data_IF_474660909972
#
_entry.id   IF_474660909972
#
_cell.length_a   1.000
_cell.length_b   1.000
_cell.length_c   1.000
_cell.angle_alpha   90.00
_cell.angle_beta   90.00
_cell.angle_gamma   90.00
#
_symmetry.space_group_name_H-M   'P 1'
#
loop_
_entity.id
_entity.type
_entity.pdbx_description
1 polymer ?
#
# COMPACT_ATOMS: atom_id res chain seq x y z
N UNK A 1 12.97 -7.71 -34.63
CA UNK A 1 13.40 -8.59 -33.11
C UNK A 1 14.52 -8.52 -33.21
N UNK A 2 15.47 -8.47 -31.67
CA UNK A 2 16.96 -8.40 -31.66
C UNK A 2 17.09 -9.90 -31.21
N UNK A 3 17.86 -11.01 -31.08
CA UNK A 3 18.52 -11.65 -30.57
C UNK A 3 19.73 -11.77 -29.11
N UNK A 4 19.59 -11.63 -28.01
CA UNK A 4 20.61 -11.37 -27.63
C UNK A 4 20.95 -12.82 -26.48
N UNK A 5 21.79 -13.26 -25.92
CA UNK A 5 22.17 -14.57 -25.63
C UNK A 5 21.42 -15.87 -25.97
N UNK A 6 20.44 -15.93 -27.16
CA UNK A 6 19.71 -17.10 -27.43
C UNK A 6 17.89 -16.30 -26.93
N UNK A 7 18.34 -15.21 -26.40
CA UNK A 7 16.80 -14.85 -25.93
C UNK A 7 16.52 -14.24 -26.91
N UNK A 8 15.15 -14.22 -27.45
CA UNK A 8 14.23 -13.17 -28.35
C UNK A 8 14.34 -11.69 -27.42
N UNK A 9 14.78 -10.76 -27.56
CA UNK A 9 14.65 -9.61 -26.82
C UNK A 9 13.42 -8.67 -27.84
N UNK A 10 12.17 -8.85 -27.51
CA UNK A 10 11.51 -8.12 -27.94
C UNK A 10 11.59 -6.74 -27.61
N UNK A 11 11.53 -5.35 -28.11
CA UNK A 11 11.89 -3.87 -27.79
C UNK A 11 10.49 -3.53 -27.50
N UNK A 12 9.36 -3.93 -28.21
CA UNK A 12 8.19 -3.47 -27.96
C UNK A 12 7.03 -4.47 -27.17
N UNK A 13 6.30 -4.48 -26.84
CA UNK A 13 5.31 -5.08 -26.36
C UNK A 13 3.50 -4.44 -26.75
N UNK A 14 2.97 -5.19 -26.83
CA UNK A 14 1.25 -5.22 -27.15
C UNK A 14 0.09 -5.25 -25.73
N UNK A 15 0.09 -4.59 -25.68
CA UNK A 15 -1.01 -4.98 -24.08
C UNK A 15 -2.39 -5.05 -24.75
N UNK A 16 -3.16 -6.45 -24.25
CA UNK A 16 -3.94 -6.55 -24.75
C UNK A 16 -4.88 -6.80 -23.54
N UNK A 17 -5.76 -6.60 -23.45
CA UNK A 17 -7.15 -6.55 -22.43
C UNK A 17 -8.22 -7.58 -23.04
N UNK A 18 -8.24 -8.73 -21.96
CA UNK A 18 -9.43 -9.99 -21.94
C UNK A 18 -10.63 -9.80 -21.06
N UNK A 19 -11.96 -9.68 -22.23
CA UNK A 19 -13.30 -9.51 -21.65
C UNK A 19 -13.62 -11.03 -22.20
N UNK A 20 -14.42 -11.83 -21.40
CA UNK A 20 -14.61 -12.85 -21.09
C UNK A 20 -14.01 -14.16 -22.23
N UNK A 21 -14.42 -14.07 -23.75
CA UNK A 21 -13.25 -14.97 -24.63
C UNK A 21 -13.05 -14.09 -25.48
N UNK A 22 -13.38 -12.71 -25.47
CA UNK A 22 -12.98 -11.43 -26.55
C UNK A 22 -11.17 -10.92 -26.11
N UNK A 23 -9.78 -10.89 -26.94
CA UNK A 23 -9.00 -10.20 -26.63
C UNK A 23 -9.09 -8.91 -27.46
N UNK A 24 -8.65 -7.67 -26.90
CA UNK A 24 -9.21 -6.50 -26.88
C UNK A 24 -7.21 -5.61 -26.93
N UNK A 25 -6.95 -4.94 -27.77
CA UNK A 25 -5.18 -4.45 -28.08
C UNK A 25 -5.71 -2.79 -27.21
N UNK A 26 -5.01 -2.40 -26.21
CA UNK A 26 -5.42 -1.51 -25.49
C UNK A 26 -4.46 -0.18 -25.41
N UNK A 27 -3.21 -0.64 -25.99
CA UNK A 27 -1.67 0.16 -25.99
C UNK A 27 -0.69 -1.08 -25.93
N UNK A 28 0.66 -0.40 -26.20
CA UNK A 28 1.66 -0.68 -26.27
C UNK A 28 2.72 -0.17 -25.40
N UNK A 29 3.55 -0.47 -24.61
CA UNK A 29 4.97 -0.85 -24.38
C UNK A 29 5.82 -0.51 -25.26
N UNK A 30 6.96 0.60 -24.80
CA UNK A 30 8.14 0.57 -25.76
C UNK A 30 9.21 1.40 -24.97
N UNK A 31 10.40 0.94 -24.90
CA UNK A 31 11.28 1.91 -23.89
C UNK A 31 11.25 3.46 -23.94
N UNK A 32 11.11 3.74 -25.15
CA UNK A 32 10.97 5.37 -25.40
C UNK A 32 9.85 6.55 -24.90
N UNK A 33 8.60 5.26 -24.78
CA UNK A 33 7.45 6.05 -24.89
C UNK A 33 6.69 5.19 -23.44
N UNK A 34 7.20 4.57 -23.05
CA UNK A 34 6.25 3.77 -21.58
C UNK A 34 5.24 2.86 -22.53
N UNK A 35 4.33 3.12 -21.59
CA UNK A 35 2.78 2.85 -21.90
C UNK A 35 2.30 4.10 -22.57
N UNK A 36 1.51 3.72 -24.12
CA UNK A 36 1.05 4.42 -24.74
C UNK A 36 -0.01 3.89 -25.50
N UNK A 37 -1.18 4.55 -26.44
CA UNK A 37 -1.83 4.10 -27.21
C UNK A 37 -1.08 3.78 -28.86
N UNK A 38 -0.19 4.42 -28.77
CA UNK A 38 0.84 4.42 -30.33
C UNK A 38 1.91 3.87 -29.56
N UNK A 39 2.42 3.22 -30.47
CA UNK A 39 4.33 2.65 -30.27
C UNK A 39 5.12 3.63 -30.76
N UNK A 40 4.63 4.89 -31.40
CA UNK A 40 5.55 5.61 -31.73
C UNK A 40 5.73 7.28 -31.19
N UNK A 41 4.31 7.16 -30.59
CA UNK A 41 3.98 8.64 -29.41
C UNK A 41 3.25 8.37 -28.86
N UNK A 42 3.44 9.48 -27.59
CA UNK A 42 2.47 9.60 -26.35
C UNK A 42 0.97 9.61 -26.81
N UNK A 43 -0.14 8.55 -26.86
CA UNK A 43 -1.20 9.05 -27.60
C UNK A 43 -2.28 8.29 -25.88
N UNK A 44 -3.19 8.73 -25.85
CA UNK A 44 -4.16 7.81 -24.67
C UNK A 44 -4.31 6.33 -25.47
N UNK A 45 -4.67 5.60 -24.24
CA UNK A 45 -4.89 3.65 -24.35
C UNK A 45 -6.28 3.67 -24.84
N UNK A 46 -6.93 3.18 -25.77
CA UNK A 46 -8.11 2.30 -26.10
C UNK A 46 -8.58 1.84 -24.79
N UNK A 47 -9.72 1.95 -24.34
CA UNK A 47 -10.59 1.86 -23.97
C UNK A 47 -10.27 0.29 -22.94
N UNK A 48 -9.86 0.47 -21.91
CA UNK A 48 -9.73 -0.82 -21.29
C UNK A 48 -10.92 -1.15 -20.06
N UNK A 49 -11.68 -2.09 -20.32
CA UNK A 49 -12.73 -2.93 -19.73
C UNK A 49 -12.00 -3.84 -18.14
N UNK A 50 -12.63 -2.89 -17.11
CA UNK A 50 -11.87 -3.72 -15.75
C UNK A 50 -12.87 -5.12 -15.75
N UNK A 51 -12.53 -6.06 -14.63
CA UNK A 51 -13.15 -6.84 -14.10
C UNK A 51 -14.18 -6.51 -13.06
N UNK A 52 -15.50 -6.80 -13.46
CA UNK A 52 -16.43 -5.80 -12.24
C UNK A 52 -16.92 -5.13 -13.23
N UNK A 53 -16.90 -4.75 -14.21
CA UNK A 53 -17.43 -3.63 -15.18
C UNK A 53 -19.18 -3.42 -15.17
N UNK A 54 -19.15 -2.58 -14.50
CA UNK A 54 -21.18 -2.21 -14.65
C UNK A 54 -21.09 -0.57 -15.58
N UNK A 55 -22.04 -0.63 -16.40
CA UNK A 55 -22.31 1.02 -16.98
C UNK A 55 -22.47 2.32 -16.26
N UNK A 56 -22.81 1.87 -15.01
CA UNK A 56 -23.14 2.90 -13.85
C UNK A 56 -22.36 3.27 -13.37
N UNK A 57 -21.00 2.53 -13.17
CA UNK A 57 -19.84 2.70 -12.41
C UNK A 57 -18.34 2.53 -13.34
N UNK A 58 -18.24 3.20 -14.69
CA UNK A 58 -16.93 3.00 -15.80
C UNK A 58 -15.70 3.60 -15.03
N UNK A 59 -15.08 2.96 -13.72
CA UNK A 59 -14.01 3.38 -13.40
C UNK A 59 -12.85 2.60 -13.10
N UNK A 60 -11.59 2.76 -13.47
CA UNK A 60 -10.67 2.27 -13.54
C UNK A 60 -10.55 2.21 -11.84
N UNK A 61 -10.28 0.44 -11.08
CA UNK A 61 -10.30 -0.07 -9.92
C UNK A 61 -8.99 0.77 -9.64
N UNK A 62 -9.31 1.63 -8.31
CA UNK A 62 -7.84 2.71 -7.58
C UNK A 62 -6.81 2.28 -7.15
N UNK A 63 -6.64 1.32 -7.26
CA UNK A 63 -5.06 0.12 -7.17
C UNK A 63 -5.45 -0.51 -5.41
N UNK A 64 -4.39 -0.60 -4.59
CA UNK A 64 -4.15 -0.96 -3.33
C UNK A 64 -5.05 -0.18 -2.55
N UNK A 65 -6.55 -0.32 -2.77
CA UNK A 65 -6.93 0.52 -1.70
C UNK A 65 -7.26 -0.25 0.07
N UNK A 66 -7.03 -0.08 0.66
CA UNK A 66 -7.14 -0.60 1.99
C UNK A 66 -8.39 -1.14 1.97
N UNK A 67 -8.49 -2.30 2.56
CA UNK A 67 -9.71 -3.10 2.75
C UNK A 67 -10.72 -2.27 3.50
N UNK A 68 -11.90 -1.49 2.70
CA UNK A 68 -13.12 -1.19 3.50
C UNK A 68 -13.78 -1.83 3.99
N UNK A 69 -13.37 -3.37 4.63
CA UNK A 69 -14.66 -4.43 5.32
C UNK A 69 -13.43 -4.47 6.27
N UNK A 70 -11.93 -3.64 6.59
CA UNK A 70 -11.17 -4.23 8.04
C UNK A 70 -10.91 -3.21 8.92
N UNK A 71 -10.96 -3.09 10.14
CA UNK A 71 -9.77 -1.95 10.96
C UNK A 71 -8.62 -2.40 11.08
N UNK A 72 -7.95 -1.46 10.50
CA UNK A 72 -6.43 -1.50 10.98
C UNK A 72 -6.17 -1.57 12.07
N UNK A 73 -5.31 -2.66 12.93
CA UNK A 73 -5.01 -2.75 14.14
C UNK A 73 -3.12 -2.50 14.25
N UNK A 74 -3.23 -1.16 14.99
CA UNK A 74 -1.92 -0.39 14.95
C UNK A 74 -1.44 -1.06 16.19
N UNK A 75 -0.35 -1.46 16.71
CA UNK A 75 0.36 -2.09 17.68
C UNK A 75 1.65 -1.10 18.39
N UNK A 76 1.37 -0.71 19.38
CA UNK A 76 1.64 0.41 20.28
C UNK A 76 2.81 0.15 21.11
N UNK A 77 4.33 -0.18 20.70
CA UNK A 77 5.14 0.11 21.97
C UNK A 77 4.95 0.46 23.40
N UNK A 78 5.58 -0.57 24.23
CA UNK A 78 5.56 -0.28 25.65
C UNK A 78 7.38 0.43 25.81
N UNK A 79 7.95 1.36 25.80
CA UNK A 79 8.85 1.68 25.54
C UNK A 79 9.09 3.06 26.63
N UNK A 80 9.68 2.82 28.15
CA UNK A 80 9.65 3.68 29.02
C UNK A 80 11.26 5.00 28.67
N UNK A 81 10.95 6.04 28.79
CA UNK A 81 11.78 7.10 27.98
C UNK A 81 11.70 7.82 26.23
N UNK A 82 10.96 6.94 25.90
CA UNK A 82 10.36 7.51 24.45
C UNK A 82 9.31 8.30 23.81
N UNK A 83 8.40 8.17 25.21
CA UNK A 83 6.77 8.84 25.60
C UNK A 83 6.69 9.85 24.58
N UNK A 84 7.53 10.80 24.33
CA UNK A 84 6.84 11.71 23.57
C UNK A 84 6.85 11.53 21.78
N UNK A 85 7.06 10.22 21.46
CA UNK A 85 7.31 9.91 20.11
C UNK A 85 5.40 8.96 19.92
N UNK A 86 5.95 8.04 20.86
CA UNK A 86 4.73 7.34 20.56
C UNK A 86 3.96 6.80 22.57
N UNK A 87 3.05 6.96 23.15
CA UNK A 87 2.46 6.58 24.03
C UNK A 87 1.03 6.00 23.85
N UNK A 88 0.55 5.16 24.61
CA UNK A 88 -0.29 4.46 24.95
C UNK A 88 -1.11 4.77 26.82
N UNK A 89 -1.89 5.61 27.04
CA UNK A 89 -2.47 5.08 28.10
C UNK A 89 -3.72 5.25 28.33
N UNK A 90 -4.60 4.35 29.06
CA UNK A 90 -6.49 4.26 29.28
C UNK A 90 -6.73 4.40 28.09
N UNK A 91 -6.25 3.39 26.95
CA UNK A 91 -6.95 3.40 25.83
C UNK A 91 -6.54 3.95 24.89
N UNK A 92 -6.04 5.35 24.63
CA UNK A 92 -5.65 6.22 24.02
C UNK A 92 -4.38 6.63 23.37
N UNK A 93 -4.17 6.36 22.49
CA UNK A 93 -2.55 6.61 21.71
C UNK A 93 -2.55 8.06 21.76
N UNK A 94 -1.39 8.38 22.07
CA UNK A 94 -0.99 9.75 21.71
C UNK A 94 0.81 9.85 21.43
N UNK A 95 1.21 10.73 21.15
CA UNK A 95 2.71 11.03 20.75
C UNK A 95 2.42 11.38 19.21
N UNK A 96 4.13 12.05 18.75
CA UNK A 96 3.96 13.06 17.72
C UNK A 96 4.15 11.94 16.63
N UNK A 97 4.31 10.17 16.29
CA UNK A 97 4.34 9.02 15.29
C UNK A 97 2.92 9.50 15.18
N UNK A 98 2.00 9.17 16.16
CA UNK A 98 0.38 9.02 16.62
C UNK A 98 -0.30 10.38 15.56
N UNK A 99 0.29 11.88 15.84
CA UNK A 99 -0.03 13.24 15.36
C UNK A 99 0.06 13.12 14.03
N UNK A 100 1.19 12.78 13.47
CA UNK A 100 1.37 12.40 12.42
C UNK A 100 0.82 11.76 11.13
N UNK A 101 0.52 10.52 11.33
CA UNK A 101 -0.31 9.75 10.92
C UNK A 101 -1.36 9.93 11.16
N UNK A 102 -2.40 10.64 12.39
CA UNK A 102 -3.57 10.94 12.37
C UNK A 102 -3.98 11.89 10.95
N UNK A 103 -3.03 13.11 11.01
CA UNK A 103 -2.55 13.96 9.84
C UNK A 103 -2.75 13.41 8.39
N UNK A 104 -2.21 12.70 8.09
CA UNK A 104 -1.40 11.96 6.78
C UNK A 104 -3.11 11.09 6.57
N UNK A 105 -3.51 10.48 7.67
CA UNK A 105 -5.04 9.96 7.34
C UNK A 105 -6.35 10.97 7.12
N UNK A 106 -6.26 12.38 8.01
CA UNK A 106 -7.46 13.11 7.61
C UNK A 106 -7.10 13.71 5.79
N UNK A 107 -6.20 13.72 5.35
CA UNK A 107 -5.98 14.26 4.13
C UNK A 107 -6.36 12.74 3.15
N UNK A 108 -6.61 11.87 3.24
CA UNK A 108 -7.35 11.05 2.65
C UNK A 108 -8.30 11.15 2.05
N UNK A 109 -8.04 10.50 0.83
CA UNK A 109 -9.84 10.87 -0.12
C UNK A 109 -10.89 9.80 1.11
N UNK A 110 -10.62 8.92 1.21
CA UNK A 110 -11.30 7.76 1.58
C UNK A 110 -10.83 7.15 3.27
N UNK A 111 -12.04 6.85 3.95
CA UNK A 111 -11.84 6.27 5.85
C UNK A 111 -10.95 5.57 5.69
N UNK A 112 -10.22 5.52 6.74
CA UNK A 112 -9.38 4.25 7.53
C UNK A 112 -9.83 3.87 8.94
N UNK A 113 -10.76 2.87 9.02
CA UNK A 113 -11.07 2.63 10.07
C UNK A 113 -9.83 1.84 11.04
N UNK A 114 -9.50 2.37 12.68
CA UNK A 114 -8.43 2.33 13.06
C UNK A 114 -8.32 1.34 14.84
N UNK A 115 -7.68 1.31 14.85
CA UNK A 115 -7.73 0.95 16.25
C UNK A 115 -6.26 0.57 17.05
N UNK A 116 -6.24 1.28 17.89
CA UNK A 116 -4.40 0.82 19.05
C UNK A 116 -4.73 0.45 19.72
N UNK A 117 -4.13 -0.97 19.82
CA UNK A 117 -3.81 -2.06 20.67
C UNK A 117 -1.99 -2.04 21.05
N UNK A 118 -1.98 -1.67 22.92
CA UNK A 118 -0.87 -1.92 23.23
C UNK A 118 -0.22 -3.12 23.26
N UNK A 119 1.09 -3.54 23.19
CA UNK A 119 1.72 -4.42 22.80
C UNK A 119 2.74 -4.30 24.11
N UNK A 120 1.50 -4.03 25.37
CA UNK A 120 2.11 -4.38 26.69
C UNK A 120 1.42 -5.92 27.20
N UNK A 121 2.24 -6.27 28.52
CA UNK A 121 1.48 -7.14 29.66
C UNK A 121 0.32 -7.02 30.00
N UNK A 122 -0.16 -6.08 30.56
CA UNK A 122 -1.27 -5.40 31.17
C UNK A 122 -0.13 -4.85 33.03
N UNK A 123 0.74 -5.13 33.08
CA UNK A 123 1.42 -4.44 34.39
C UNK A 123 2.59 -3.33 33.72
N UNK A 124 2.32 -2.46 32.42
CA UNK A 124 2.95 -1.60 32.21
C UNK A 124 4.52 -1.62 31.47
N UNK A 125 4.73 -3.25 31.27
CA UNK A 125 6.10 -3.24 30.59
C UNK A 125 5.58 -4.08 29.22
N UNK A 126 6.34 -4.21 28.44
CA UNK A 126 6.12 -4.90 27.08
C UNK A 126 5.88 -6.37 27.28
N UNK A 127 5.31 -6.76 26.06
CA UNK A 127 4.56 -7.92 26.47
C UNK A 127 5.42 -8.89 25.41
N UNK A 128 7.17 -8.68 25.84
CA UNK A 128 8.29 -9.42 25.04
C UNK A 128 9.02 -8.49 24.25
N UNK A 129 10.05 -8.76 23.13
CA UNK A 129 10.84 -7.99 23.12
C UNK A 129 10.12 -7.16 21.59
N UNK A 130 10.97 -5.77 21.23
CA UNK A 130 10.70 -5.24 20.09
C UNK A 130 10.91 -6.19 19.00
N UNK A 131 11.50 -7.00 19.14
CA UNK A 131 11.40 -8.25 17.89
C UNK A 131 10.46 -8.86 17.33
N UNK A 132 9.95 -9.25 18.18
CA UNK A 132 8.63 -9.77 18.70
C UNK A 132 7.74 -9.11 18.03
N UNK A 133 7.24 -8.22 18.64
CA UNK A 133 6.55 -6.97 17.80
C UNK A 133 6.71 -6.51 16.44
N UNK A 134 8.03 -6.51 15.71
CA UNK A 134 8.07 -6.48 14.47
C UNK A 134 7.81 -7.79 13.76
N UNK A 135 7.77 -8.73 14.54
CA UNK A 135 7.62 -10.39 14.08
C UNK A 135 5.82 -9.99 13.48
N UNK A 136 5.23 -9.69 14.52
CA UNK A 136 3.60 -9.41 14.50
C UNK A 136 3.49 -8.46 13.41
N UNK A 137 3.65 -7.81 13.51
CA UNK A 137 4.00 -6.78 11.47
C UNK A 137 4.22 -8.25 10.51
N UNK A 138 5.36 -8.73 10.68
CA UNK A 138 5.53 -9.93 9.53
C UNK A 138 4.62 -11.23 9.33
N UNK A 139 3.72 -11.25 10.76
CA UNK A 139 2.40 -12.02 10.40
C UNK A 139 1.24 -11.19 10.10
N UNK A 140 1.07 -10.21 9.87
CA UNK A 140 0.04 -9.21 9.61
C UNK A 140 -1.44 -9.18 10.94
N UNK A 141 -0.77 -9.30 11.86
CA UNK A 141 -1.48 -9.69 13.10
C UNK A 141 -1.37 -8.14 13.49
N UNK A 142 -0.72 -6.72 13.52
CA UNK A 142 -0.54 -5.09 13.44
C UNK A 142 0.12 -4.42 12.80
N UNK A 143 0.25 -3.13 12.56
CA UNK A 143 0.89 -2.22 12.01
C UNK A 143 1.65 -1.89 13.22
N UNK A 144 3.08 -1.22 13.03
CA UNK A 144 3.70 -0.39 13.99
C UNK A 144 4.41 1.09 13.54
N UNK A 145 4.05 2.12 14.16
CA UNK A 145 4.06 3.12 13.68
C UNK A 145 5.56 3.94 14.07
N UNK A 146 6.71 4.19 12.91
CA UNK A 146 8.19 4.29 13.03
C UNK A 146 8.22 5.68 12.67
N UNK A 147 9.01 6.62 13.14
CA UNK A 147 9.82 7.56 12.73
C UNK A 147 10.81 7.12 12.82
N UNK A 148 11.40 6.40 12.11
CA UNK A 148 13.12 6.38 11.81
C UNK A 148 13.73 7.66 11.34
N UNK A 149 14.61 8.06 12.23
CA UNK A 149 15.53 9.45 12.06
C UNK A 149 16.55 8.79 11.11
N UNK A 150 16.96 7.72 9.74
CA UNK A 150 17.33 7.79 9.32
C UNK A 150 17.06 6.97 8.06
N UNK A 151 15.31 6.22 7.56
CA UNK A 151 14.89 5.83 6.65
C UNK A 151 13.58 6.48 6.19
N UNK A 152 12.83 6.54 5.10
CA UNK A 152 11.86 6.66 4.47
C UNK A 152 10.56 6.14 5.17
N UNK A 153 9.23 6.46 5.70
CA UNK A 153 8.15 6.17 6.25
C UNK A 153 8.06 4.44 6.12
N UNK A 154 8.12 3.30 6.29
CA UNK A 154 7.83 2.24 5.74
C UNK A 154 6.71 1.81 6.44
N UNK A 155 5.71 2.05 5.93
CA UNK A 155 4.40 1.36 6.30
C UNK A 155 3.95 0.18 5.51
N UNK A 156 4.31 -1.24 6.80
CA UNK A 156 5.13 -2.38 6.33
C UNK A 156 3.45 -3.33 6.52
N UNK A 157 3.02 -3.64 5.35
CA UNK A 157 2.21 -4.36 5.23
C UNK A 157 2.34 -6.10 5.67
#
# INVERSE_FOLDING_TARGET
FHIKDMQLVSSNYTIINVVGQERREVGFWTPGSGISGSPKMKSDLNTIVWPGYNETAPTAPRGWLFPTNKNLTIGMPVKPGFEEFVRFENGKATGFCVDVFEAVVKELSYDVPRHYEQFGDGEGSSNGTYDELVYEVYLKVCMVLFLFHSAPLIIGL
#
